data_IF_183103844362
#
_entry.id   IF_183103844362
#
_cell.length_a   1.000
_cell.length_b   1.000
_cell.length_c   1.000
_cell.angle_alpha   90.00
_cell.angle_beta   90.00
_cell.angle_gamma   90.00
#
_symmetry.space_group_name_H-M   'P 1'
#
loop_
_entity.id
_entity.type
_entity.pdbx_description
1 polymer ?
#
# COMPACT_ATOMS: atom_id res chain seq x y z
N UNK A 1 -40.88 -20.49 34.80
CA UNK A 1 -41.03 -18.70 34.51
C UNK A 1 -39.54 -18.12 33.54
N UNK A 2 -39.53 -18.35 32.58
CA UNK A 2 -37.76 -17.64 31.78
C UNK A 2 -37.51 -16.24 31.97
N UNK A 3 -36.10 -16.06 32.48
CA UNK A 3 -36.07 -14.23 32.89
C UNK A 3 -35.87 -13.67 31.60
N UNK A 4 -36.59 -12.68 30.84
CA UNK A 4 -36.49 -11.86 30.37
C UNK A 4 -35.22 -11.16 30.30
N UNK A 5 -34.48 -11.69 29.57
CA UNK A 5 -33.30 -10.20 28.96
C UNK A 5 -34.10 -8.81 28.81
N UNK A 6 -33.44 -8.33 29.63
CA UNK A 6 -33.71 -6.67 29.36
C UNK A 6 -32.75 -6.23 27.83
N UNK A 7 -33.61 -5.69 27.23
CA UNK A 7 -32.83 -5.38 25.96
C UNK A 7 -32.57 -3.66 26.53
N UNK A 8 -31.06 -3.63 26.33
CA UNK A 8 -30.55 -2.12 26.89
C UNK A 8 -30.61 -1.35 25.52
N UNK A 9 -31.47 -0.29 25.85
CA UNK A 9 -32.32 0.58 25.34
C UNK A 9 -30.77 1.83 24.83
N UNK A 10 -30.67 1.22 23.44
CA UNK A 10 -29.81 1.65 22.32
C UNK A 10 -30.48 2.95 21.85
N UNK A 11 -29.57 3.75 21.99
CA UNK A 11 -29.99 5.78 21.30
C UNK A 11 -29.64 5.42 20.10
N UNK A 12 -30.98 5.08 19.14
CA UNK A 12 -31.11 5.48 18.11
C UNK A 12 -30.83 6.25 17.43
N UNK A 13 -29.84 6.97 16.90
CA UNK A 13 -29.27 7.94 16.42
C UNK A 13 -30.10 8.13 15.14
N UNK A 14 -31.11 9.22 14.78
CA UNK A 14 -31.42 10.05 13.82
C UNK A 14 -30.80 9.63 12.50
N UNK A 15 -31.42 9.97 11.30
CA UNK A 15 -30.66 9.70 9.84
C UNK A 15 -29.79 11.07 9.95
N UNK A 16 -30.65 12.57 10.78
CA UNK A 16 -29.81 13.43 10.35
C UNK A 16 -28.17 13.37 11.29
N UNK A 17 -28.05 13.07 12.25
CA UNK A 17 -26.84 13.38 13.06
C UNK A 17 -25.60 11.81 11.82
N UNK A 18 -26.73 10.91 11.84
CA UNK A 18 -25.40 10.00 10.73
C UNK A 18 -24.69 10.84 9.63
N UNK A 19 -25.70 11.30 8.90
CA UNK A 19 -25.71 11.91 7.83
C UNK A 19 -24.44 13.45 7.66
N UNK A 20 -24.59 13.65 9.03
CA UNK A 20 -23.54 14.92 9.58
C UNK A 20 -22.46 14.30 10.13
N UNK A 21 -22.30 12.78 10.57
CA UNK A 21 -21.21 11.96 11.11
C UNK A 21 -20.36 11.73 9.47
N UNK A 22 -20.82 11.49 8.44
CA UNK A 22 -20.08 10.68 7.57
C UNK A 22 -19.76 12.00 6.62
N UNK A 23 -20.80 13.04 6.46
CA UNK A 23 -20.40 14.35 5.80
C UNK A 23 -18.35 14.69 6.97
N UNK A 24 -18.46 14.69 7.96
CA UNK A 24 -17.59 14.94 8.79
C UNK A 24 -16.33 13.94 8.94
N UNK A 25 -16.89 12.53 7.96
CA UNK A 25 -15.67 11.62 7.87
C UNK A 25 -14.96 12.20 6.45
N UNK A 26 -15.70 12.50 5.48
CA UNK A 26 -15.61 13.20 3.99
C UNK A 26 -14.82 14.25 4.21
N UNK A 27 -15.20 15.46 4.82
CA UNK A 27 -14.36 16.77 5.00
C UNK A 27 -13.17 16.27 5.37
N UNK A 28 -12.70 15.38 6.96
CA UNK A 28 -11.85 14.97 7.36
C UNK A 28 -11.00 14.31 6.32
N UNK A 29 -11.06 13.17 5.44
CA UNK A 29 -10.41 12.46 3.98
C UNK A 29 -10.01 13.85 3.34
N UNK A 30 -10.24 14.32 3.08
CA UNK A 30 -10.13 15.49 2.05
C UNK A 30 -9.06 16.57 3.16
N UNK A 31 -9.18 16.82 3.75
CA UNK A 31 -8.29 17.77 4.47
C UNK A 31 -7.26 16.95 4.67
N UNK A 32 -6.96 15.82 5.87
CA UNK A 32 -5.95 14.74 6.22
C UNK A 32 -5.03 14.78 4.51
N UNK A 33 -5.94 14.72 3.86
CA UNK A 33 -5.01 14.85 1.89
C UNK A 33 -4.52 16.10 1.32
N UNK A 34 -5.61 16.82 1.49
CA UNK A 34 -4.72 18.18 1.19
C UNK A 34 -3.73 18.44 2.15
N UNK A 35 -3.75 18.49 3.35
CA UNK A 35 -2.26 19.09 4.24
C UNK A 35 -1.25 18.22 4.19
N UNK A 36 -1.43 16.83 3.87
CA UNK A 36 -0.12 15.44 4.17
C UNK A 36 0.44 15.93 2.70
N UNK A 37 0.04 16.98 1.73
CA UNK A 37 0.96 16.82 -0.13
C UNK A 37 1.02 18.00 -0.10
N UNK A 38 2.28 18.37 -0.17
CA UNK A 38 3.03 19.83 -1.14
C UNK A 38 3.17 19.49 -2.44
N UNK A 39 2.29 19.48 -3.07
CA UNK A 39 2.05 19.48 -4.46
C UNK A 39 2.88 20.20 -5.01
N UNK A 40 3.53 21.35 -4.69
CA UNK A 40 4.48 22.47 -5.16
C UNK A 40 6.21 21.45 -4.67
N UNK A 41 6.15 20.35 -4.00
CA UNK A 41 7.51 19.88 -4.26
C UNK A 41 7.63 18.33 -4.65
N UNK A 42 6.47 17.89 -5.40
CA UNK A 42 6.52 16.59 -5.67
C UNK A 42 7.18 16.67 -6.78
N UNK A 43 7.79 15.27 -7.19
CA UNK A 43 8.86 15.03 -8.10
C UNK A 43 8.26 13.69 -8.56
N UNK A 44 7.82 13.25 -9.85
CA UNK A 44 7.94 12.53 -10.37
C UNK A 44 8.63 11.33 -10.83
N UNK A 45 9.12 10.47 -10.13
CA UNK A 45 10.20 9.84 -10.07
C UNK A 45 10.22 7.93 -10.01
N UNK A 46 10.82 7.32 -10.74
CA UNK A 46 11.05 5.78 -10.26
C UNK A 46 9.39 5.40 -11.03
N UNK A 47 8.58 4.57 -10.76
CA UNK A 47 7.52 4.02 -11.34
C UNK A 47 6.07 5.46 -11.57
N UNK A 48 6.83 6.45 -10.72
CA UNK A 48 5.28 7.24 -10.91
C UNK A 48 5.31 7.98 -12.56
N UNK A 49 6.95 8.13 -12.66
CA UNK A 49 7.14 8.75 -13.96
C UNK A 49 6.51 7.93 -14.59
N UNK A 50 6.86 6.92 -14.65
CA UNK A 50 6.20 5.51 -16.00
C UNK A 50 4.82 5.89 -16.04
N UNK A 51 4.18 5.99 -14.88
CA UNK A 51 2.36 6.41 -14.74
C UNK A 51 2.31 7.62 -15.36
N UNK A 52 3.40 8.85 -15.62
CA UNK A 52 3.09 10.36 -15.97
C UNK A 52 3.23 10.15 -17.48
N UNK A 53 4.55 9.65 -17.85
CA UNK A 53 4.36 9.12 -19.42
C UNK A 53 3.26 8.52 -19.59
N UNK A 54 2.12 7.25 -18.96
CA UNK A 54 1.25 6.83 -19.64
C UNK A 54 0.18 7.97 -20.06
N UNK A 55 0.07 8.43 -18.61
CA UNK A 55 -1.27 9.63 -18.62
C UNK A 55 -0.62 11.03 -19.63
N UNK A 56 0.41 11.70 -19.88
CA UNK A 56 1.27 12.26 -21.15
C UNK A 56 0.51 11.90 -22.80
N UNK A 57 0.84 10.52 -22.67
CA UNK A 57 0.51 9.44 -23.83
C UNK A 57 2.14 9.65 -24.16
N UNK A 58 3.22 9.62 -23.70
CA UNK A 58 4.71 9.26 -23.98
C UNK A 58 4.76 8.18 -24.54
N UNK A 59 6.24 7.69 -25.03
CA UNK A 59 6.39 6.12 -25.36
C UNK A 59 6.68 5.55 -23.64
N UNK A 60 6.14 4.45 -23.33
CA UNK A 60 6.19 3.36 -22.55
C UNK A 60 7.71 2.25 -22.95
N UNK A 61 8.56 2.15 -21.57
CA UNK A 61 9.54 1.25 -21.78
C UNK A 61 8.50 0.18 -21.76
N UNK A 62 9.43 -1.04 -21.86
CA UNK A 62 8.86 -2.70 -22.13
C UNK A 62 8.02 -3.24 -21.25
N UNK A 63 8.58 -2.57 -19.33
CA UNK A 63 7.96 -3.15 -18.58
C UNK A 63 6.53 -2.07 -18.05
N UNK A 64 6.30 -0.98 -18.62
CA UNK A 64 5.33 -0.41 -18.42
C UNK A 64 3.98 -0.86 -19.29
N UNK A 65 4.31 -1.30 -20.44
CA UNK A 65 3.49 -1.95 -21.87
C UNK A 65 3.25 -3.28 -21.43
N UNK A 66 3.85 -3.82 -20.33
CA UNK A 66 3.08 -4.82 -19.46
C UNK A 66 2.41 -4.94 -18.94
N UNK A 67 1.70 -3.62 -18.14
CA UNK A 67 0.54 -2.79 -17.48
C UNK A 67 -0.43 -2.25 -18.11
N UNK A 68 -1.48 -3.07 -19.41
CA UNK A 68 -1.67 -2.22 -20.44
C UNK A 68 -3.24 -1.93 -20.15
N UNK A 69 -3.46 -2.37 -18.58
CA UNK A 69 -4.94 -1.47 -18.51
C UNK A 69 -4.74 -0.26 -17.26
N UNK A 70 -3.89 -0.05 -16.23
CA UNK A 70 -3.68 1.11 -15.98
C UNK A 70 -3.10 2.16 -16.79
N UNK A 71 -2.02 1.97 -17.85
CA UNK A 71 -1.62 2.61 -18.75
C UNK A 71 -2.60 3.07 -19.65
N UNK A 72 -3.67 1.98 -19.96
CA UNK A 72 -4.53 2.78 -21.22
C UNK A 72 -5.96 3.75 -19.92
N UNK A 73 -6.04 3.61 -19.15
CA UNK A 73 -6.58 4.46 -18.20
C UNK A 73 -5.92 5.87 -18.01
N UNK A 74 -4.66 5.55 -17.60
CA UNK A 74 -3.91 6.90 -17.90
C UNK A 74 -4.09 7.84 -18.78
N UNK A 75 -3.78 7.63 -19.96
CA UNK A 75 -3.94 7.41 -21.41
C UNK A 75 -4.82 8.27 -21.83
N UNK A 76 -5.93 7.29 -20.96
CA UNK A 76 -7.51 8.27 -21.89
C UNK A 76 -7.72 9.24 -20.13
N UNK A 77 -7.53 9.45 -19.20
CA UNK A 77 -7.53 10.42 -18.61
C UNK A 77 -6.43 11.48 -18.98
N UNK A 78 -5.46 11.64 -19.82
CA UNK A 78 -4.36 12.32 -20.14
C UNK A 78 -5.17 13.28 -21.50
N UNK A 79 -5.83 12.38 -22.07
CA UNK A 79 -6.71 13.40 -22.89
C UNK A 79 -7.89 14.30 -22.49
N UNK A 80 -7.78 14.44 -21.61
CA UNK A 80 -8.45 15.23 -20.55
C UNK A 80 -8.26 16.49 -20.09
N UNK A 81 -6.57 15.81 -19.74
CA UNK A 81 -5.88 17.01 -19.16
C UNK A 81 -4.48 16.88 -19.40
N UNK A 82 -3.16 17.72 -20.06
CA UNK A 82 -1.92 17.69 -19.99
C UNK A 82 -0.72 18.44 -18.91
N UNK A 83 -1.71 18.62 -17.49
CA UNK A 83 -0.93 19.13 -16.87
C UNK A 83 -0.85 17.92 -15.47
N UNK A 84 0.47 16.98 -15.38
CA UNK A 84 1.14 16.33 -13.98
C UNK A 84 0.09 16.57 -12.91
N UNK A 85 0.00 18.03 -12.55
CA UNK A 85 -0.91 18.39 -11.12
C UNK A 85 -2.45 17.50 -11.13
N UNK A 86 -3.03 17.71 -12.40
CA UNK A 86 -4.52 16.75 -12.39
C UNK A 86 -4.26 15.57 -11.82
N UNK A 87 -3.04 14.65 -12.32
CA UNK A 87 -2.96 13.63 -12.13
C UNK A 87 -2.89 13.25 -10.20
N UNK A 88 -2.40 13.91 -9.43
CA UNK A 88 -2.25 13.89 -8.18
C UNK A 88 -3.38 14.21 -7.95
N UNK A 89 -4.18 15.00 -8.10
CA UNK A 89 -5.25 15.56 -7.84
C UNK A 89 -6.58 14.61 -8.19
N UNK A 90 -6.07 13.85 -9.23
CA UNK A 90 -7.17 12.65 -9.20
C UNK A 90 -7.06 11.84 -8.19
N UNK A 91 -5.98 10.93 -7.94
CA UNK A 91 -5.44 10.22 -7.03
C UNK A 91 -5.87 10.83 -5.83
N UNK A 92 -5.75 12.10 -5.09
CA UNK A 92 -6.21 12.52 -4.17
C UNK A 92 -7.98 12.66 -3.84
N UNK A 93 -8.60 12.85 -4.96
CA UNK A 93 -10.11 12.48 -5.55
C UNK A 93 -10.51 11.52 -5.43
N UNK A 94 -9.63 9.68 -5.79
CA UNK A 94 -9.99 9.06 -5.59
C UNK A 94 -9.87 8.75 -4.10
N UNK A 95 -8.90 8.80 -3.43
CA UNK A 95 -8.37 8.40 -2.06
C UNK A 95 -9.70 8.76 -1.20
N UNK A 96 -10.27 9.75 -1.08
CA UNK A 96 -11.28 10.32 -0.85
C UNK A 96 -12.94 9.44 -1.00
N UNK A 97 -12.93 9.15 -2.49
CA UNK A 97 -13.81 8.38 -2.56
C UNK A 97 -13.69 6.39 -2.31
N UNK A 98 -12.25 6.22 -1.84
CA UNK A 98 -11.97 5.27 -1.21
C UNK A 98 -12.10 5.17 -0.05
N UNK A 99 -12.16 6.11 0.95
CA UNK A 99 -12.93 6.22 2.27
C UNK A 99 -14.41 6.10 2.48
N UNK A 100 -15.12 6.83 1.44
CA UNK A 100 -16.54 6.61 1.61
C UNK A 100 -16.89 5.09 0.87
N UNK A 101 -16.34 4.82 -0.13
CA UNK A 101 -16.70 3.56 -0.57
C UNK A 101 -16.34 2.30 0.29
N UNK A 102 -15.41 2.41 1.07
CA UNK A 102 -14.62 1.32 2.42
C UNK A 102 -15.75 1.68 3.61
N UNK A 103 -16.28 3.02 4.24
CA UNK A 103 -17.16 3.11 4.92
C UNK A 103 -18.73 2.34 4.21
N UNK A 104 -19.03 2.27 3.30
CA UNK A 104 -20.36 1.66 2.47
C UNK A 104 -20.12 0.81 2.70
N UNK A 105 -18.92 -0.23 2.37
CA UNK A 105 -18.50 -1.68 2.62
C UNK A 105 -18.61 -2.32 4.04
N UNK A 106 -18.05 -1.64 4.60
CA UNK A 106 -18.12 -1.92 6.30
C UNK A 106 -19.29 -1.83 6.80
N UNK A 107 -20.08 -1.18 6.19
CA UNK A 107 -21.74 -0.78 6.73
C UNK A 107 -22.69 -2.18 6.54
N UNK A 108 -21.80 -2.59 5.25
CA UNK A 108 -23.03 -4.09 4.83
C UNK A 108 -23.17 -4.81 5.75
N UNK A 109 -24.69 -4.96 6.38
CA UNK A 109 -25.11 -6.20 6.82
C UNK A 109 -24.56 -5.96 8.47
N UNK A 110 -24.46 -4.50 8.91
CA UNK A 110 -23.78 -3.78 9.75
C UNK A 110 -24.56 -2.87 10.37
N UNK A 111 -24.53 -2.21 11.69
CA UNK A 111 -25.48 -0.79 12.01
C UNK A 111 -23.81 0.52 11.32
N UNK A 112 -25.07 1.35 10.67
CA UNK A 112 -24.35 2.15 9.70
C UNK A 112 -23.33 3.26 10.41
N UNK A 113 -23.04 2.98 12.15
CA UNK A 113 -21.92 3.59 12.41
C UNK A 113 -20.89 2.77 12.50
N UNK A 114 -20.32 1.34 12.51
CA UNK A 114 -19.74 0.43 11.52
C UNK A 114 -19.15 1.37 10.85
N UNK A 115 -19.72 1.71 9.63
CA UNK A 115 -19.58 2.69 8.18
C UNK A 115 -18.65 3.87 8.97
N UNK A 116 -19.30 4.33 9.56
CA UNK A 116 -18.73 5.87 9.90
C UNK A 116 -17.12 5.87 10.56
N UNK A 117 -17.42 4.97 11.32
CA UNK A 117 -15.94 4.70 12.38
C UNK A 117 -14.90 4.00 11.19
N UNK A 118 -15.41 2.67 10.11
CA UNK A 118 -14.59 2.51 9.86
C UNK A 118 -13.91 3.87 8.44
N UNK A 119 -15.11 4.01 7.96
CA UNK A 119 -14.52 5.48 7.08
C UNK A 119 -13.38 6.81 8.20
N UNK A 120 -13.68 6.87 9.20
CA UNK A 120 -12.68 7.53 9.84
C UNK A 120 -11.39 6.96 10.24
N UNK A 121 -11.06 6.42 10.55
CA UNK A 121 -10.16 5.19 10.09
C UNK A 121 -9.42 5.25 9.21
N UNK A 122 -10.33 5.23 8.23
CA UNK A 122 -9.76 4.77 7.07
C UNK A 122 -9.28 6.55 6.25
N UNK A 123 -10.18 7.61 6.60
CA UNK A 123 -9.79 8.71 6.23
C UNK A 123 -8.73 9.48 6.92
N UNK A 124 -7.64 8.79 7.93
CA UNK A 124 -7.07 9.12 8.98
C UNK A 124 -5.57 8.24 8.74
N UNK A 125 -5.73 6.84 8.28
CA UNK A 125 -4.87 5.96 7.86
C UNK A 125 -3.69 6.08 7.43
N UNK A 126 -2.56 6.63 7.78
CA UNK A 126 -1.04 7.07 7.36
C UNK A 126 -0.65 6.45 5.97
N UNK A 127 -0.73 5.19 5.76
CA UNK A 127 -0.39 4.67 4.61
C UNK A 127 -1.56 4.71 3.61
N UNK A 128 -2.88 5.30 3.59
CA UNK A 128 -4.05 4.94 3.03
C UNK A 128 -3.97 7.06 2.18
N UNK A 129 -3.36 7.35 3.31
CA UNK A 129 -3.57 9.52 2.75
C UNK A 129 -1.77 9.04 1.47
N UNK A 130 -0.88 8.67 2.24
CA UNK A 130 0.43 8.77 1.33
C UNK A 130 0.61 8.23 0.14
N UNK A 131 -0.51 7.41 0.01
CA UNK A 131 -0.80 6.37 -1.32
C UNK A 131 -2.24 7.02 -1.72
N UNK A 132 -3.04 7.68 -1.19
CA UNK A 132 -3.32 8.93 -2.19
C UNK A 132 -2.97 10.34 -2.66
N UNK A 133 -1.82 9.84 -2.47
CA UNK A 133 -0.37 11.17 -2.82
C UNK A 133 0.39 11.08 -3.53
N UNK A 134 0.26 9.82 -4.11
CA UNK A 134 1.61 9.95 -5.39
C UNK A 134 0.64 9.08 -6.44
N UNK A 135 1.00 9.18 -7.30
CA UNK A 135 0.92 9.46 -8.56
C UNK A 135 0.72 7.30 -9.29
N UNK A 136 1.54 6.77 -8.47
CA UNK A 136 1.40 5.29 -8.39
C UNK A 136 -0.04 4.58 -8.21
N UNK A 137 0.17 3.46 -9.59
CA UNK A 137 -1.26 3.16 -9.30
C UNK A 137 -1.63 2.26 -8.19
N UNK A 138 -1.79 2.99 -7.18
CA UNK A 138 -2.26 1.78 -5.72
C UNK A 138 -3.41 2.64 -5.73
N UNK A 139 -3.93 3.84 -5.46
CA UNK A 139 -5.18 3.94 -4.60
C UNK A 139 -6.43 3.81 -5.26
N UNK A 140 -6.07 4.32 -7.27
CA UNK A 140 -7.77 3.36 -8.27
C UNK A 140 -7.89 2.19 -8.28
N UNK A 141 -6.80 0.67 -8.07
CA UNK A 141 -7.51 -0.52 -7.64
C UNK A 141 -7.76 -0.89 -6.30
N UNK A 142 -7.41 -0.12 -5.29
CA UNK A 142 -8.01 -0.02 -4.20
C UNK A 142 -9.15 0.11 -3.87
N UNK A 143 -9.53 1.84 -4.52
CA UNK A 143 -11.03 2.29 -4.38
C UNK A 143 -11.85 1.43 -5.55
N UNK A 144 -11.42 1.22 -6.75
CA UNK A 144 -12.16 -0.04 -7.35
C UNK A 144 -12.45 -1.62 -6.45
N UNK A 145 -11.26 -2.15 -5.65
CA UNK A 145 -12.16 -3.30 -4.75
C UNK A 145 -13.07 -3.03 -3.21
N UNK A 146 -12.73 -1.89 -3.26
CA UNK A 146 -13.75 -0.89 -1.99
C UNK A 146 -15.26 -0.57 -2.48
N UNK A 147 -15.69 -0.39 -4.23
CA UNK A 147 -16.71 -0.10 -4.79
C UNK A 147 -17.38 -1.80 -4.75
N UNK A 148 -16.37 -2.79 -5.42
CA UNK A 148 -16.35 -3.78 -5.15
C UNK A 148 -17.41 -4.67 -3.76
N UNK A 149 -16.68 -4.15 -2.84
CA UNK A 149 -17.40 -5.17 -1.45
C UNK A 149 -18.15 -4.17 -1.31
N UNK A 150 -18.38 -2.68 -1.74
CA UNK A 150 -19.60 -2.11 -1.05
C UNK A 150 -21.15 -2.26 -2.15
N UNK A 151 -20.85 -2.80 -3.26
CA UNK A 151 -22.02 -3.05 -4.55
C UNK A 151 -22.05 -4.98 -3.72
N UNK A 152 -21.25 -5.60 -3.47
CA UNK A 152 -21.24 -7.38 -3.20
C UNK A 152 -21.70 -7.91 -4.57
N UNK A 153 -21.93 -9.30 -4.21
CA UNK A 153 -22.38 -9.74 -5.00
C UNK A 153 -21.86 -10.41 -6.26
N UNK A 154 -22.37 -10.26 -7.48
CA UNK A 154 -21.64 -10.30 -9.05
C UNK A 154 -22.18 -8.78 -9.60
N UNK A 155 -22.92 -8.03 -9.07
CA UNK A 155 -22.29 -6.67 -8.97
C UNK A 155 -21.29 -5.81 -8.96
N UNK A 156 -20.89 -6.49 -7.62
CA UNK A 156 -19.23 -5.94 -7.22
C UNK A 156 -18.33 -6.77 -7.82
N UNK A 157 -18.57 -7.51 -8.94
CA UNK A 157 -17.76 -8.61 -10.02
C UNK A 157 -16.63 -8.00 -11.13
N UNK A 158 -17.78 -7.46 -11.84
CA UNK A 158 -16.44 -6.01 -12.71
C UNK A 158 -15.96 -5.45 -11.78
N UNK A 159 -15.92 -4.18 -11.07
CA UNK A 159 -14.88 -3.56 -10.12
C UNK A 159 -13.93 -4.25 -9.94
N UNK A 160 -14.11 -5.33 -9.03
CA UNK A 160 -13.17 -6.20 -8.87
C UNK A 160 -12.27 -6.72 -9.77
N UNK A 161 -13.13 -7.08 -11.26
CA UNK A 161 -12.11 -7.63 -11.88
C UNK A 161 -11.10 -6.13 -12.70
N UNK A 162 -11.46 -5.41 -12.96
CA UNK A 162 -11.22 -4.02 -13.26
C UNK A 162 -10.06 -3.50 -12.20
N UNK A 163 -10.34 -3.55 -10.55
CA UNK A 163 -9.24 -4.04 -9.41
C UNK A 163 -7.61 -4.96 -10.27
N UNK A 164 -8.46 -5.64 -10.30
CA UNK A 164 -6.92 -7.13 -10.59
C UNK A 164 -6.37 -6.76 -11.48
N UNK A 165 -7.21 -6.29 -12.66
CA UNK A 165 -7.07 -5.89 -14.11
C UNK A 165 -6.01 -4.77 -13.77
N UNK A 166 -6.01 -3.89 -12.80
CA UNK A 166 -5.02 -3.04 -12.68
C UNK A 166 -4.09 -3.05 -11.75
N UNK A 167 -4.08 -3.70 -10.99
CA UNK A 167 -3.11 -4.52 -10.23
C UNK A 167 -3.36 -5.96 -9.93
N UNK A 168 -3.04 -6.84 -10.27
CA UNK A 168 -3.18 -8.31 -10.55
C UNK A 168 -2.92 -9.27 -9.32
N UNK A 169 -2.02 -8.57 -8.32
CA UNK A 169 -1.59 -9.04 -6.87
C UNK A 169 -3.19 -8.69 -5.94
N UNK A 170 -3.88 -8.17 -6.71
CA UNK A 170 -5.20 -8.31 -5.28
C UNK A 170 -6.07 -9.70 -6.54
N UNK A 171 -6.06 -9.94 -7.02
CA UNK A 171 -6.37 -11.63 -7.39
C UNK A 171 -6.06 -12.36 -6.15
N UNK A 172 -4.82 -12.29 -5.85
CA UNK A 172 -4.52 -13.13 -4.24
C UNK A 172 -5.32 -12.95 -3.31
N UNK A 173 -6.03 -11.99 -2.97
CA UNK A 173 -7.16 -11.83 -2.00
C UNK A 173 -8.77 -12.52 -2.76
N UNK A 174 -8.92 -12.88 -3.65
CA UNK A 174 -9.81 -13.49 -3.62
C UNK A 174 -10.37 -14.46 -2.99
N UNK A 175 -9.59 -15.23 -1.79
CA UNK A 175 -10.52 -16.25 -0.49
C UNK A 175 -11.07 -15.18 0.14
N UNK A 176 -10.04 -13.68 0.58
CA UNK A 176 -10.13 -12.87 1.54
C UNK A 176 -11.69 -12.08 1.46
N UNK A 177 -11.45 -11.96 -0.09
CA UNK A 177 -12.91 -11.16 -0.52
C UNK A 177 -13.95 -12.03 -0.56
N UNK A 178 -14.07 -13.50 -0.71
CA UNK A 178 -14.66 -13.99 -0.83
C UNK A 178 -15.46 -14.04 0.63
N UNK A 179 -15.14 -14.57 1.36
CA UNK A 179 -15.06 -14.39 3.14
C UNK A 179 -15.56 -12.82 3.77
N UNK A 180 -15.96 -11.82 2.81
CA UNK A 180 -17.13 -10.71 3.20
C UNK A 180 -17.95 -10.39 1.87
N UNK A 181 -17.78 -10.52 0.91
CA UNK A 181 -18.16 -10.79 -0.15
C UNK A 181 -19.02 -11.30 -0.49
N UNK A 182 -18.55 -12.71 -0.57
CA UNK A 182 -19.02 -13.79 -1.22
C UNK A 182 -18.72 -14.33 -2.35
N UNK A 183 -18.20 -15.86 -2.58
CA UNK A 183 -17.50 -16.61 -3.63
C UNK A 183 -18.13 -16.05 -5.28
N UNK A 184 -19.34 -15.30 -5.51
CA UNK A 184 -19.82 -14.50 -6.81
C UNK A 184 -18.88 -13.46 -6.97
N UNK A 185 -18.54 -12.48 -5.52
CA UNK A 185 -17.65 -11.25 -5.80
C UNK A 185 -15.87 -11.72 -6.57
N UNK A 186 -16.24 -13.08 -5.90
CA UNK A 186 -14.36 -13.73 -5.89
C UNK A 186 -13.78 -13.92 -7.35
N UNK A 187 -15.19 -14.17 -8.22
CA UNK A 187 -14.92 -14.74 -9.34
C UNK A 187 -14.75 -13.38 -10.28
N UNK A 188 -14.39 -11.83 -9.63
CA UNK A 188 -14.04 -11.21 -10.29
C UNK A 188 -12.69 -10.99 -10.10
N UNK A 189 -12.02 -11.98 -9.30
CA UNK A 189 -10.37 -12.41 -9.76
C UNK A 189 -9.97 -12.94 -11.02
N UNK A 190 -10.65 -13.55 -11.57
CA UNK A 190 -10.91 -13.75 -13.26
C UNK A 190 -10.18 -12.25 -14.20
N UNK A 191 -10.08 -11.25 -13.31
CA UNK A 191 -10.08 -9.98 -14.12
C UNK A 191 -8.63 -9.73 -14.72
N UNK A 192 -7.92 -10.86 -13.29
CA UNK A 192 -6.32 -10.83 -13.37
C UNK A 192 -6.20 -11.89 -14.98
N UNK A 193 -6.60 -12.06 -15.56
CA UNK A 193 -6.58 -12.60 -16.83
C UNK A 193 -6.83 -11.41 -18.15
N UNK A 194 -6.87 -10.64 -17.96
CA UNK A 194 -6.70 -9.34 -18.71
C UNK A 194 -5.13 -8.63 -18.36
N UNK A 195 -4.68 -9.21 -17.16
CA UNK A 195 -3.04 -8.57 -17.13
C UNK A 195 -2.27 -10.18 -17.43
N UNK A 196 -3.51 -11.67 -17.86
CA UNK A 196 -2.42 -12.84 -18.26
C UNK A 196 -0.90 -12.73 -19.27
N UNK A 197 -0.85 -11.58 -19.90
CA UNK A 197 0.35 -11.33 -20.97
C UNK A 197 1.38 -10.94 -20.30
N UNK A 198 1.51 -10.41 -18.90
CA UNK A 198 2.18 -10.41 -17.90
C UNK A 198 2.73 -11.75 -17.44
N UNK A 199 1.82 -12.56 -17.22
CA UNK A 199 1.84 -13.61 -15.99
C UNK A 199 2.64 -14.75 -16.78
N UNK A 200 2.24 -14.88 -17.83
CA UNK A 200 3.08 -16.09 -18.82
C UNK A 200 4.46 -15.59 -19.22
N UNK A 201 4.93 -14.32 -19.02
CA UNK A 201 6.40 -14.11 -19.35
C UNK A 201 7.29 -13.98 -18.42
N UNK A 202 7.29 -14.35 -17.19
CA UNK A 202 7.80 -14.86 -15.99
C UNK A 202 7.80 -16.44 -15.69
N UNK A 203 8.76 -17.17 -15.34
CA UNK A 203 9.03 -18.06 -14.77
C UNK A 203 8.94 -18.21 -13.52
N UNK A 204 7.83 -19.16 -12.88
CA UNK A 204 7.41 -19.32 -11.84
C UNK A 204 8.10 -19.32 -10.65
N UNK A 205 7.55 -18.71 -9.31
CA UNK A 205 8.30 -18.42 -8.41
C UNK A 205 9.34 -19.39 -7.23
N UNK A 206 10.27 -19.60 -6.96
CA UNK A 206 10.94 -20.37 -6.16
C UNK A 206 10.22 -20.30 -4.86
N UNK A 207 9.41 -21.06 -3.90
CA UNK A 207 8.84 -21.06 -2.73
C UNK A 207 10.19 -21.42 -1.70
N UNK A 208 10.49 -20.39 -1.09
CA UNK A 208 11.08 -20.40 0.65
C UNK A 208 10.09 -20.71 1.89
N UNK A 209 10.93 -21.01 2.68
CA UNK A 209 10.22 -20.99 4.04
C UNK A 209 9.52 -20.74 4.26
N UNK A 210 8.10 -20.22 5.00
CA UNK A 210 7.76 -19.24 5.47
C UNK A 210 8.42 -18.61 6.92
N UNK A 211 8.91 -19.21 7.71
CA UNK A 211 9.28 -19.17 8.86
C UNK A 211 10.54 -17.68 8.28
N UNK A 212 11.13 -17.69 7.52
CA UNK A 212 11.67 -16.55 7.15
C UNK A 212 11.62 -15.24 6.35
N UNK A 213 10.35 -15.36 5.53
CA UNK A 213 10.00 -14.23 4.77
C UNK A 213 8.84 -13.13 5.77
N UNK A 214 8.19 -14.09 6.90
CA UNK A 214 7.14 -13.17 7.51
C UNK A 214 7.41 -11.98 8.39
N UNK A 215 8.91 -12.52 9.28
CA UNK A 215 9.49 -11.76 10.17
C UNK A 215 10.07 -10.62 9.62
N UNK A 216 10.75 -10.92 8.40
CA UNK A 216 11.03 -9.26 7.88
C UNK A 216 9.97 -8.84 7.11
N UNK A 217 9.12 -9.17 6.66
CA UNK A 217 7.93 -8.36 6.04
C UNK A 217 7.31 -8.11 7.29
N UNK A 218 6.88 -8.24 8.39
CA UNK A 218 6.50 -7.94 9.74
C UNK A 218 7.19 -6.93 10.38
N UNK A 219 8.19 -6.02 9.76
CA UNK A 219 8.77 -4.86 10.04
C UNK A 219 8.55 -3.66 8.74
N UNK A 220 8.39 -4.22 8.07
CA UNK A 220 7.57 -3.10 6.94
C UNK A 220 5.96 -3.33 7.51
N UNK A 221 5.90 -3.54 7.77
CA UNK A 221 3.87 -3.82 8.04
C UNK A 221 3.64 -2.71 9.37
N UNK A 222 5.04 -2.39 10.14
CA UNK A 222 5.00 -1.21 11.44
C UNK A 222 4.75 0.43 10.61
N UNK A 223 5.11 0.65 9.78
CA UNK A 223 4.81 1.65 8.62
C UNK A 223 3.14 1.89 8.18
N UNK A 224 2.56 0.66 8.24
CA UNK A 224 1.29 0.51 7.98
C UNK A 224 0.73 1.77 8.85
N UNK A 225 0.83 1.67 9.93
CA UNK A 225 0.57 2.53 11.09
C UNK A 225 0.42 1.37 11.63
N UNK A 226 -0.23 1.87 13.39
CA UNK A 226 -0.64 0.91 14.71
C UNK A 226 -1.59 -0.27 14.24
N UNK A 227 -2.64 -0.36 13.75
CA UNK A 227 -3.50 -1.33 13.23
C UNK A 227 -2.97 -2.53 12.33
N UNK A 228 -1.98 -2.07 11.69
CA UNK A 228 -0.72 -2.84 10.51
C UNK A 228 0.12 -4.12 11.64
N UNK A 229 0.29 -3.46 12.95
CA UNK A 229 1.44 -4.33 13.75
C UNK A 229 0.81 -5.32 14.57
N UNK A 230 1.77 -6.17 14.80
CA UNK A 230 1.25 -7.48 15.42
C UNK A 230 0.49 -7.41 16.54
N UNK A 231 1.23 -6.40 17.49
CA UNK A 231 0.10 -5.49 18.60
C UNK A 231 -1.04 -4.64 18.50
N UNK A 232 -1.31 -4.63 17.17
CA UNK A 232 -2.15 -3.71 16.95
C UNK A 232 -3.46 -5.05 16.95
N UNK A 233 -2.74 -5.94 15.71
CA UNK A 233 -3.60 -7.17 15.37
C UNK A 233 -4.13 -7.88 16.24
N UNK A 234 -3.14 -8.22 17.58
CA UNK A 234 -3.55 -8.72 18.64
C UNK A 234 -4.87 -8.01 19.48
N UNK A 235 -4.36 -6.92 19.38
CA UNK A 235 -5.37 -5.90 20.13
C UNK A 235 -6.93 -5.96 19.54
N UNK A 236 -6.95 -5.73 18.35
CA UNK A 236 -8.23 -6.42 17.61
C UNK A 236 -8.76 -7.57 17.55
N UNK A 237 -7.98 -8.42 17.46
CA UNK A 237 -8.65 -9.90 17.82
C UNK A 237 -8.75 -10.58 18.94
N UNK A 238 -8.30 -9.62 19.64
CA UNK A 238 -8.97 -9.59 21.41
C UNK A 238 -10.40 -9.27 21.70
N UNK A 239 -10.59 -7.86 21.45
CA UNK A 239 -11.40 -7.04 21.01
C UNK A 239 -12.70 -7.43 20.46
N UNK A 240 -12.26 -8.03 19.49
CA UNK A 240 -12.91 -8.46 17.66
C UNK A 240 -14.30 -9.53 18.22
N UNK A 241 -16.01 -8.94 18.92
CA UNK A 241 -17.13 -9.67 18.83
C UNK A 241 -16.83 -10.77 18.02
N UNK A 242 -17.37 -11.99 18.09
CA UNK A 242 -17.77 -13.01 16.74
C UNK A 242 -18.32 -12.26 15.48
N UNK A 243 -19.05 -11.49 15.62
CA UNK A 243 -19.86 -11.03 14.33
C UNK A 243 -18.43 -9.74 13.43
N UNK A 244 -17.01 -9.89 14.02
CA UNK A 244 -16.15 -9.65 13.18
C UNK A 244 -14.72 -10.68 13.19
N UNK A 245 -15.41 -11.76 13.23
CA UNK A 245 -14.16 -12.77 12.38
C UNK A 245 -14.37 -13.08 11.52
N UNK A 246 -15.03 -12.35 10.36
CA UNK A 246 -14.83 -12.31 8.49
C UNK A 246 -13.74 -11.06 8.32
N UNK A 247 -14.25 -9.91 8.87
CA UNK A 247 -12.74 -9.00 8.17
C UNK A 247 -11.87 -9.50 8.95
N UNK A 248 -11.94 -10.04 10.23
CA UNK A 248 -10.38 -10.53 11.08
C UNK A 248 -9.88 -11.34 10.31
N UNK A 249 -10.50 -12.55 9.78
CA UNK A 249 -9.71 -13.18 9.10
C UNK A 249 -9.47 -13.05 7.54
N UNK A 250 -10.72 -12.54 6.87
CA UNK A 250 -9.66 -11.69 5.87
C UNK A 250 -8.68 -10.91 5.43
N UNK A 251 -8.46 -10.16 6.88
CA UNK A 251 -7.15 -9.21 7.01
C UNK A 251 -6.39 -10.03 7.11
N UNK A 252 -5.98 -10.98 8.26
CA UNK A 252 -4.98 -11.73 8.58
C UNK A 252 -4.29 -13.01 7.26
N UNK A 253 -6.04 -13.52 6.61
CA UNK A 253 -5.57 -14.49 5.06
C UNK A 253 -5.13 -13.15 3.95
N UNK A 254 -5.51 -12.01 3.62
CA UNK A 254 -4.35 -11.03 2.73
C UNK A 254 -3.53 -10.97 3.78
N UNK A 255 -3.29 -10.77 4.92
CA UNK A 255 -1.61 -10.06 5.38
C UNK A 255 -0.97 -11.62 4.87
N UNK A 256 -0.62 -13.04 5.59
CA UNK A 256 -0.36 -13.92 5.11
C UNK A 256 0.21 -14.07 4.21
N UNK A 257 -0.97 -14.09 3.01
CA UNK A 257 -0.93 -14.28 1.16
C UNK A 257 0.00 -13.08 1.20
N UNK A 258 0.28 -11.89 1.49
CA UNK A 258 0.92 -11.17 1.04
C UNK A 258 2.38 -10.97 1.52
N UNK A 259 2.53 -11.72 3.05
CA UNK A 259 4.19 -11.36 3.85
C UNK A 259 4.58 -12.62 3.32
N UNK A 260 3.86 -13.48 2.46
CA UNK A 260 5.03 -14.79 1.56
C UNK A 260 5.64 -13.89 0.52
N UNK A 261 5.51 -12.54 0.20
CA UNK A 261 6.11 -12.01 -1.05
C UNK A 261 7.41 -11.33 -0.65
N UNK A 262 8.11 -10.96 -1.18
CA UNK A 262 9.60 -10.49 -0.91
C UNK A 262 9.69 -8.47 -1.38
N UNK A 263 8.45 -8.50 -2.24
CA UNK A 263 8.07 -7.37 -2.37
C UNK A 263 6.89 -6.54 -1.63
N UNK A 264 7.19 -6.99 -0.35
CA UNK A 264 6.15 -6.83 0.85
C UNK A 264 6.06 -5.07 0.96
N UNK A 265 5.52 -4.16 -0.08
CA UNK A 265 5.44 -3.13 0.62
C UNK A 265 4.02 -2.33 1.30
N UNK A 266 4.17 -1.38 2.14
CA UNK A 266 2.89 -1.30 2.41
C UNK A 266 1.73 -0.83 1.86
N UNK A 267 1.66 -0.92 0.38
CA UNK A 267 0.84 -0.76 -0.36
C UNK A 267 -0.38 -2.29 -0.62
N UNK A 268 0.53 -3.18 0.04
CA UNK A 268 -0.10 -4.50 -0.22
C UNK A 268 -0.86 -4.66 1.22
N UNK A 269 -0.46 -3.56 1.85
CA UNK A 269 -1.28 -3.81 3.16
C UNK A 269 -2.41 -3.27 2.90
N UNK A 270 -3.14 -2.48 1.98
CA UNK A 270 -4.25 -1.70 2.37
C UNK A 270 -5.44 -2.15 2.42
N UNK A 271 -5.74 -3.70 2.11
CA UNK A 271 -7.02 -4.02 1.82
C UNK A 271 -7.18 -4.95 3.28
N UNK A 272 -6.05 -5.82 3.83
CA UNK A 272 -5.42 -6.14 5.40
C UNK A 272 -5.81 -5.35 6.22
N UNK A 273 -5.21 -4.34 5.98
CA UNK A 273 -5.44 -2.99 6.80
C UNK A 273 -6.84 -2.57 7.06
N UNK A 274 -7.68 -2.31 5.69
CA UNK A 274 -9.31 -2.26 5.60
C UNK A 274 -10.11 -2.99 6.79
N UNK A 275 -9.73 -4.38 6.33
CA UNK A 275 -9.87 -5.87 6.82
C UNK A 275 -10.17 -5.37 8.42
N UNK A 276 -8.89 -5.20 8.85
CA UNK A 276 -8.71 -5.02 10.61
C UNK A 276 -9.48 -3.88 11.13
N UNK A 277 -9.59 -2.76 10.16
CA UNK A 277 -10.44 -1.63 10.58
C UNK A 277 -11.72 -1.52 10.55
N UNK A 278 -12.65 -2.60 9.86
CA UNK A 278 -14.00 -2.96 9.76
C UNK A 278 -14.16 -4.29 10.80
N UNK A 279 -13.12 -5.25 11.58
CA UNK A 279 -13.07 -5.54 12.51
C UNK A 279 -13.51 -4.85 13.88
N UNK A 280 -12.57 -3.62 14.12
CA UNK A 280 -12.05 -2.82 14.77
C UNK A 280 -13.41 -2.08 15.14
N UNK A 281 -13.97 -1.44 14.29
CA UNK A 281 -15.05 -0.70 13.77
C UNK A 281 -16.48 -1.26 14.37
N UNK A 282 -16.41 -2.57 14.57
CA UNK A 282 -17.67 -3.90 14.99
C UNK A 282 -17.37 -3.84 16.51
N UNK A 283 -16.35 -3.71 17.23
CA UNK A 283 -15.78 -3.87 17.82
C UNK A 283 -17.08 -3.13 19.70
N UNK A 284 -17.47 -3.89 20.16
CA UNK A 284 -18.33 -3.35 21.33
C UNK A 284 -18.13 -3.23 22.86
N UNK A 285 -18.56 -2.05 23.73
CA UNK A 285 -18.35 -1.81 24.92
C UNK A 285 -16.97 -0.69 25.17
N UNK A 286 -16.13 -1.39 26.09
CA UNK A 286 -15.05 -0.52 26.90
C UNK A 286 -14.01 -0.49 25.59
N UNK A 287 -13.87 -1.39 24.88
CA UNK A 287 -13.47 -1.40 23.13
C UNK A 287 -13.64 -0.20 22.09
N UNK A 288 -14.32 0.53 22.49
CA UNK A 288 -15.02 1.13 21.17
C UNK A 288 -13.80 2.21 22.09
N UNK A 289 -13.18 2.46 23.52
CA UNK A 289 -12.16 2.97 24.13
C UNK A 289 -11.29 2.73 23.14
N UNK A 290 -10.81 1.52 22.64
CA UNK A 290 -9.36 0.98 21.60
C UNK A 290 -9.84 1.65 20.18
N UNK A 291 -11.19 1.97 20.13
CA UNK A 291 -11.28 2.78 18.57
C UNK A 291 -10.42 4.25 18.71
N UNK A 292 -11.15 5.31 19.66
CA UNK A 292 -10.70 6.15 19.78
C UNK A 292 -8.78 6.27 19.92
N UNK A 293 -8.68 5.43 20.63
CA UNK A 293 -7.05 5.02 20.86
C UNK A 293 -6.20 5.07 19.38
N UNK A 294 -7.00 4.37 18.46
CA UNK A 294 -6.37 4.06 16.92
C UNK A 294 -6.27 5.06 16.23
N UNK A 295 -7.56 5.86 16.43
CA UNK A 295 -7.81 7.09 15.84
C UNK A 295 -6.54 8.06 16.21
N UNK A 296 -6.73 7.76 17.55
CA UNK A 296 -5.35 9.04 18.03
C UNK A 296 -3.93 8.89 17.34
N UNK A 297 -3.73 7.27 17.68
CA UNK A 297 -2.29 6.75 17.03
C UNK A 297 -2.53 6.99 15.54
N UNK A 298 -3.15 7.19 14.80
CA UNK A 298 -3.25 7.25 13.48
C UNK A 298 -3.30 9.10 13.32
N UNK A 299 -3.77 9.71 13.80
CA UNK A 299 -3.36 11.19 13.91
C UNK A 299 -1.83 11.25 14.20
N UNK A 300 -1.68 10.85 15.36
CA UNK A 300 -0.14 10.97 15.68
C UNK A 300 0.59 10.65 14.36
N UNK A 301 0.83 9.30 13.46
CA UNK A 301 1.27 9.10 12.32
C UNK A 301 0.94 9.87 11.33
N UNK A 302 -0.13 10.81 11.11
CA UNK A 302 -0.24 11.61 10.34
C UNK A 302 0.51 12.98 10.66
N UNK A 303 0.62 13.04 11.80
CA UNK A 303 1.74 14.46 11.99
C UNK A 303 3.24 13.50 12.17
N UNK A 304 3.68 12.91 12.01
CA UNK A 304 4.70 12.25 12.01
C UNK A 304 4.95 11.97 10.01
N UNK A 305 4.01 11.59 9.51
CA UNK A 305 3.92 11.67 8.13
C UNK A 305 4.21 13.28 7.47
N UNK A 306 3.75 13.68 8.03
CA UNK A 306 3.94 15.28 7.55
C UNK A 306 5.48 15.77 7.65
N UNK A 307 6.04 15.79 9.11
CA UNK A 307 7.54 16.09 8.49
C UNK A 307 8.42 15.37 8.07
N UNK A 308 8.30 13.69 7.78
CA UNK A 308 8.78 13.23 6.79
C UNK A 308 8.60 13.64 5.63
N UNK A 309 7.33 14.13 5.12
CA UNK A 309 7.11 14.62 4.19
C UNK A 309 7.33 15.99 3.87
N UNK A 310 7.53 16.94 4.78
CA UNK A 310 8.64 18.19 4.65
C UNK A 310 10.02 17.95 5.48
N UNK A 311 10.47 16.82 5.27
CA UNK A 311 11.65 16.54 5.53
C UNK A 311 12.53 17.22 4.13
N UNK A 312 13.36 18.07 4.59
CA UNK A 312 14.24 18.99 3.19
C UNK A 312 15.06 17.95 2.95
N UNK A 313 16.18 18.19 1.61
CA UNK A 313 17.37 17.55 1.46
C UNK A 313 18.29 17.58 2.75
N UNK A 314 17.94 18.78 3.43
CA UNK A 314 18.86 19.05 5.01
C UNK A 314 19.03 17.93 6.15
N UNK A 315 18.00 17.51 5.88
CA UNK A 315 17.63 16.62 7.52
C UNK A 315 18.15 15.08 6.68
N UNK A 316 17.86 14.86 5.51
CA UNK A 316 18.77 13.73 4.85
C UNK A 316 20.07 13.74 5.16
N UNK A 317 20.76 14.88 4.50
CA UNK A 317 22.11 15.84 4.23
C UNK A 317 22.61 15.44 6.01
N UNK A 318 21.70 15.63 7.05
CA UNK A 318 22.18 15.45 7.98
C UNK A 318 22.06 14.12 8.82
N UNK A 319 21.15 13.17 8.48
CA UNK A 319 21.24 12.01 8.63
C UNK A 319 21.97 11.43 8.24
N UNK A 320 22.78 11.65 6.94
CA UNK A 320 24.35 10.86 6.45
C UNK A 320 25.09 10.99 7.77
N UNK A 321 25.77 10.02 7.79
CA UNK A 321 26.58 9.91 9.27
C UNK A 321 28.09 10.57 8.28
N UNK A 322 28.77 11.47 8.73
CA UNK A 322 29.54 12.27 8.37
C UNK A 322 31.10 11.73 8.43
N UNK A 323 30.90 10.63 8.81
CA UNK A 323 32.55 9.91 8.68
C UNK A 323 32.48 8.90 7.59
N UNK A 324 30.99 8.63 6.60
CA UNK A 324 31.34 7.76 5.47
C UNK A 324 32.24 8.58 4.22
N UNK A 325 33.34 8.08 4.20
CA UNK A 325 34.43 8.77 3.13
C UNK A 325 34.95 8.01 2.50
N UNK A 326 33.88 6.54 2.27
CA UNK A 326 34.60 5.85 1.05
C UNK A 326 33.63 5.98 -0.31
N UNK A 327 34.68 6.43 -1.34
CA UNK A 327 34.64 6.74 -2.76
C UNK A 327 34.20 5.88 -3.93
N UNK A 328 35.23 4.33 -3.48
CA UNK A 328 35.08 3.61 -4.60
C UNK A 328 33.94 2.41 -3.79
N UNK A 329 33.48 1.98 -4.46
CA UNK A 329 32.26 0.46 -3.94
C UNK A 329 33.33 -0.46 -3.90
N UNK A 330 33.31 -1.36 -3.05
CA UNK A 330 34.01 -2.55 -2.70
C UNK A 330 33.46 -3.59 -3.90
N UNK A 331 34.85 -3.66 -4.18
CA UNK A 331 35.14 -4.34 -6.13
C UNK A 331 34.33 -6.15 -6.27
N UNK A 332 33.77 -6.72 -7.07
CA UNK A 332 33.35 -5.92 -7.99
C UNK A 332 31.85 -5.84 -7.82
N UNK A 333 31.52 -4.39 -7.76
CA UNK A 333 29.64 -4.75 -7.49
C UNK A 333 29.17 -3.97 -8.77
N UNK A 334 27.87 -4.78 -9.03
CA UNK A 334 26.98 -4.33 -9.91
C UNK A 334 25.98 -2.65 -9.18
N UNK A 335 25.77 -1.95 -9.81
CA UNK A 335 24.73 -0.65 -9.35
C UNK A 335 23.28 -1.39 -10.07
N UNK A 336 22.57 -1.45 -8.85
CA UNK A 336 21.21 -1.54 -9.49
C UNK A 336 20.29 -0.76 -9.30
N UNK A 337 19.92 -0.40 -10.69
CA UNK A 337 18.43 0.74 -11.27
C UNK A 337 17.24 0.06 -10.65
N UNK A 338 17.80 -1.28 -10.45
CA UNK A 338 15.94 -2.07 -10.14
C UNK A 338 16.42 -3.09 -9.17
N UNK A 339 15.13 -3.27 -8.38
CA UNK A 339 15.13 -4.59 -7.33
C UNK A 339 16.01 -5.41 -7.79
N UNK A 340 16.79 -6.22 -7.48
CA UNK A 340 17.41 -7.25 -7.84
C UNK A 340 16.65 -8.35 -7.64
N UNK A 341 16.46 -9.11 -8.66
CA UNK A 341 16.25 -10.84 -8.84
C UNK A 341 17.29 -11.14 -7.84
N UNK A 342 17.44 -11.52 -7.03
CA UNK A 342 17.85 -12.62 -5.86
C UNK A 342 17.56 -14.11 -6.20
N UNK A 343 18.95 -14.42 -6.70
CA UNK A 343 18.25 -16.33 -7.08
C UNK A 343 18.43 -16.91 -5.64
N UNK A 344 18.72 -16.05 -4.50
CA UNK A 344 18.32 -16.73 -3.35
C UNK A 344 17.06 -16.05 -2.60
N UNK A 345 16.41 -14.84 -3.00
CA UNK A 345 15.51 -14.01 -2.47
C UNK A 345 14.31 -15.30 -2.90
N UNK A 346 13.04 -14.68 -1.92
CA UNK A 346 11.97 -15.21 -2.13
C UNK A 346 10.91 -15.01 -3.21
N UNK A 347 9.47 -14.75 -2.86
CA UNK A 347 8.60 -14.48 -3.96
C UNK A 347 8.51 -13.01 -3.63
N UNK A 348 9.37 -12.31 -4.81
CA UNK A 348 8.84 -11.03 -5.37
C UNK A 348 7.66 -11.07 -6.04
N UNK A 349 6.79 -10.00 -6.71
CA UNK A 349 5.86 -9.87 -7.68
C UNK A 349 6.88 -9.52 -9.05
N UNK A 350 8.33 -8.98 -8.85
CA UNK A 350 8.98 -9.72 -9.97
C UNK A 350 9.21 -10.99 -10.63
N UNK A 351 9.55 -11.71 -9.65
CA UNK A 351 9.96 -13.21 -10.22
C UNK A 351 9.02 -14.04 -10.29
N UNK A 352 7.68 -13.88 -9.93
CA UNK A 352 6.74 -14.71 -9.45
C UNK A 352 6.01 -14.02 -11.18
N UNK A 353 6.46 -12.90 -11.96
CA UNK A 353 5.27 -12.72 -12.99
C UNK A 353 6.43 -12.15 -14.19
N UNK A 354 7.53 -12.00 -13.99
CA UNK A 354 8.68 -11.64 -15.17
C UNK A 354 10.25 -12.33 -14.99
N UNK A 355 9.96 -14.08 -14.14
CA UNK A 355 10.81 -14.58 -14.04
C UNK A 355 12.25 -14.28 -13.19
N UNK A 356 12.93 -15.55 -12.98
CA UNK A 356 14.30 -15.53 -12.33
C UNK A 356 15.36 -14.71 -13.60
N UNK A 357 15.76 -13.70 -13.11
CA UNK A 357 16.89 -13.45 -14.20
C UNK A 357 17.99 -14.08 -12.96
N UNK A 358 19.44 -13.82 -13.94
CA UNK A 358 20.45 -13.91 -12.56
C UNK A 358 21.13 -13.24 -12.28
N UNK A 359 21.67 -13.32 -10.78
CA UNK A 359 22.24 -12.61 -9.70
C UNK A 359 23.25 -11.62 -10.94
N UNK A 360 23.78 -10.62 -10.65
CA UNK A 360 24.46 -9.79 -11.24
C UNK A 360 25.90 -9.79 -11.27
N UNK A 361 26.24 -10.63 -12.18
CA UNK A 361 27.16 -11.16 -12.61
C UNK A 361 28.53 -10.11 -13.14
N UNK A 362 29.49 -9.71 -12.91
CA UNK A 362 30.48 -9.07 -13.22
C UNK A 362 31.45 -9.92 -13.42
N UNK A 363 32.20 -9.95 -15.08
CA UNK A 363 33.18 -10.90 -15.21
C UNK A 363 33.18 -12.46 -14.80
N UNK A 364 31.70 -12.83 -14.66
CA UNK A 364 31.90 -14.07 -14.41
C UNK A 364 32.46 -14.38 -12.67
N UNK A 365 32.27 -13.72 -11.85
CA UNK A 365 32.03 -13.76 -10.73
C UNK A 365 30.98 -13.12 -10.51
N UNK A 366 30.46 -13.61 -8.64
CA UNK A 366 29.10 -13.00 -7.87
C UNK A 366 29.49 -11.67 -7.56
N UNK A 367 29.28 -10.59 -8.37
CA UNK A 367 29.19 -9.49 -7.56
C UNK A 367 28.44 -9.01 -6.27
N UNK A 368 29.36 -8.07 -5.97
CA UNK A 368 28.69 -7.60 -4.63
C UNK A 368 27.08 -6.81 -4.97
N UNK A 369 26.13 -6.37 -4.84
CA UNK A 369 25.39 -5.66 -4.48
C UNK A 369 25.88 -4.25 -4.57
N UNK A 370 25.76 -3.19 -5.23
CA UNK A 370 26.02 -1.54 -4.99
C UNK A 370 24.56 -1.19 -5.09
N UNK A 371 23.74 0.05 -4.21
CA UNK A 371 22.87 0.82 -5.06
C UNK A 371 22.78 2.10 -4.07
N UNK A 372 22.17 3.15 -4.40
CA UNK A 372 22.47 4.31 -4.29
C UNK A 372 20.99 5.04 -3.41
N UNK A 373 20.74 5.02 -2.11
CA UNK A 373 19.77 5.81 -2.04
C UNK A 373 19.70 7.32 -1.81
N UNK A 374 19.14 7.87 -2.86
CA UNK A 374 19.17 9.49 -2.70
C UNK A 374 17.74 9.97 -1.74
N UNK A 375 18.17 11.31 -1.72
CA UNK A 375 17.08 12.33 -0.95
C UNK A 375 15.80 12.12 -1.02
N UNK A 376 15.42 11.70 -2.61
CA UNK A 376 14.32 11.52 -2.67
C UNK A 376 13.36 9.60 -2.27
N UNK A 377 14.36 8.82 -1.84
CA UNK A 377 14.20 8.11 -1.47
C UNK A 377 13.71 8.24 -0.03
N UNK A 378 14.35 9.20 0.94
CA UNK A 378 13.88 9.05 2.21
C UNK A 378 12.92 10.25 2.19
N UNK A 379 12.92 11.01 1.48
CA UNK A 379 11.70 12.05 1.47
C UNK A 379 10.66 11.72 0.93
N UNK A 380 8.92 12.10 1.19
CA UNK A 380 7.90 11.25 0.68
C UNK A 380 7.63 12.05 -1.23
N UNK A 381 8.68 12.34 -1.68
CA UNK A 381 8.26 12.65 -2.54
C UNK A 381 7.71 11.72 -3.73
N UNK A 382 8.11 10.16 -3.73
CA UNK A 382 8.04 9.35 -4.36
C UNK A 382 7.58 7.47 -3.31
N UNK A 383 6.80 7.59 -3.24
CA UNK A 383 6.07 6.72 -2.36
C UNK A 383 6.79 5.11 -2.65
N UNK A 384 6.80 4.95 -3.46
CA UNK A 384 6.98 3.60 -4.51
C UNK A 384 8.91 3.76 -3.93
N UNK A 385 9.53 4.70 -4.20
CA UNK A 385 11.00 4.95 -4.18
C UNK A 385 11.23 4.56 -2.33
N UNK A 386 10.57 4.86 -1.29
CA UNK A 386 10.41 4.89 -0.38
C UNK A 386 10.94 3.48 0.24
N UNK A 387 9.69 2.56 -0.10
CA UNK A 387 9.09 1.70 0.05
C UNK A 387 10.22 0.51 -0.44
N UNK A 388 10.47 0.34 -1.81
CA UNK A 388 11.71 0.11 -1.79
C UNK A 388 13.27 0.25 -1.44
N UNK A 389 13.47 1.51 -1.06
CA UNK A 389 14.30 1.77 0.30
C UNK A 389 14.33 0.96 1.20
N UNK A 390 13.60 0.92 1.97
CA UNK A 390 13.16 -0.16 3.03
C UNK A 390 13.10 -1.38 2.90
N UNK A 391 12.76 -2.16 1.75
CA UNK A 391 12.97 -3.62 1.21
C UNK A 391 14.48 -4.07 1.14
N UNK A 392 15.17 -2.94 0.41
CA UNK A 392 16.47 -3.01 0.27
C UNK A 392 17.47 -3.27 1.33
N UNK A 393 17.13 -1.81 2.43
CA UNK A 393 17.45 -2.42 3.84
C UNK A 393 17.22 -3.44 4.86
N UNK A 394 15.90 -3.94 4.22
CA UNK A 394 15.52 -4.61 5.30
C UNK A 394 15.96 -6.34 4.72
N UNK A 395 15.36 -6.75 3.92
CA UNK A 395 15.26 -7.79 2.88
C UNK A 395 16.98 -8.33 1.90
N UNK A 396 17.29 -7.56 2.12
CA UNK A 396 18.98 -8.09 0.71
C UNK A 396 20.16 -8.17 1.77
N UNK A 397 19.96 -7.91 3.41
CA UNK A 397 21.05 -7.55 3.62
C UNK A 397 22.22 -6.91 3.47
N UNK A 398 21.84 -5.40 3.14
CA UNK A 398 22.82 -4.53 2.46
C UNK A 398 23.39 -3.50 3.83
N UNK A 399 24.64 -3.27 4.01
CA UNK A 399 25.27 -2.44 4.89
C UNK A 399 25.86 -1.27 4.39
N UNK A 400 25.27 -0.02 4.86
CA UNK A 400 25.65 1.50 4.39
C UNK A 400 27.78 1.45 3.92
N UNK A 401 28.02 1.56 2.87
CA UNK A 401 29.71 1.57 2.82
C UNK A 401 30.09 3.10 2.60
N UNK A 402 29.35 4.38 2.03
CA UNK A 402 29.83 5.14 1.45
C UNK A 402 28.53 6.36 1.51
N UNK A 403 29.09 7.60 1.17
CA UNK A 403 28.02 8.60 0.22
C UNK A 403 29.05 8.99 -1.01
N UNK A 404 28.18 8.67 -1.77
CA UNK A 404 28.67 9.35 -3.46
C UNK A 404 28.08 9.91 -3.64
N UNK A 405 29.13 10.51 -4.52
CA UNK A 405 28.59 11.83 -5.41
C UNK A 405 28.78 11.43 -6.61
N UNK A 406 27.38 11.13 -7.10
CA UNK A 406 27.22 11.19 -8.89
C UNK A 406 27.75 12.84 -9.37
N UNK A 407 28.15 12.68 -10.60
CA UNK A 407 28.98 13.79 -11.28
C UNK A 407 27.88 14.25 -11.90
N UNK A 408 27.75 15.83 -10.80
CA UNK A 408 26.56 16.61 -11.62
C UNK A 408 25.15 16.56 -10.88
N UNK A 409 25.32 15.18 -10.27
CA UNK A 409 24.02 14.51 -9.59
C UNK A 409 24.06 14.51 -7.35
N UNK A 410 23.14 14.88 -6.95
CA UNK A 410 22.63 14.23 -5.81
C UNK A 410 23.68 13.85 -5.06
N UNK A 411 24.03 13.63 -3.63
CA UNK A 411 24.70 12.97 -2.52
C UNK A 411 23.65 11.70 -2.31
N UNK A 412 24.20 10.59 -2.45
CA UNK A 412 23.43 9.27 -2.39
C UNK A 412 24.11 7.93 -1.47
N UNK A 413 23.48 7.88 -0.50
CA UNK A 413 23.95 6.83 0.46
C UNK A 413 23.96 5.63 -0.29
N UNK A 414 25.42 4.69 -0.28
CA UNK A 414 26.04 3.52 -1.24
C UNK A 414 25.66 2.55 -0.11
N UNK A 415 24.90 1.66 -0.52
CA UNK A 415 24.24 0.03 0.38
C UNK A 415 25.42 -1.00 -0.58
N UNK A 416 25.62 -1.88 0.71
CA UNK A 416 26.81 -3.04 -0.04
C UNK A 416 26.30 -3.87 0.43
N UNK A 417 26.26 -5.29 -0.22
CA UNK A 417 25.98 -6.59 0.43
C UNK A 417 27.34 -7.08 0.22
N UNK A 418 27.78 -7.30 1.26
CA UNK A 418 29.27 -8.28 0.85
C UNK A 418 28.99 -9.45 0.39
#
# INVERSE_FOLDING_TARGET
>A
MRPRRGAAKGVELGVGPLVGAALGVLIVAALARWVALPLERHVFDGHEALYLRAFLGEELPTSAKLMPLPATILALLGRLSHDPETLLHLHLGLGVVCVALGGLAAARGARPIVGIFAGALLATAPAHVAWSASAYNVILPQTLLMGALALGGLRGAPLYALACGCRVELALFAPAVALLGGWRLALGALGALIAAPTLFHGGGPALRPLGVVIPANLQLMALAGPIGTLPGLAAVAFAAPRSAWRPLAAGVLGFVTMASFDDLGDRHLLFPAFCLVVAAARAEGVWRIGLAALLALNLWGLSALSQRFYATAQIYSEALPAELTTITPPLPCVELLDDPLDPRSHWNHRGAWWGHGDWPQADGVQASLCWGEEAAHWAWTSRGLHDRALRMRVLYDVEPFGVLRLPGGPRVMGWVRP
#
